data_IF_421937235756
#
_entry.id   IF_421937235756
#
_cell.length_a   1.000
_cell.length_b   1.000
_cell.length_c   1.000
_cell.angle_alpha   90.00
_cell.angle_beta   90.00
_cell.angle_gamma   90.00
#
_symmetry.space_group_name_H-M   'P 1'
#
loop_
_entity.id
_entity.type
_entity.pdbx_description
1 polymer ?
#
# COMPACT_ATOMS: atom_id res chain seq x y z
N UNK A 1 14.04 -12.92 -1.71
CA UNK A 1 12.35 -12.50 -1.56
C UNK A 1 11.98 -12.18 -0.38
N UNK A 2 11.17 -10.93 -0.57
CA UNK A 2 11.14 -10.36 0.77
C UNK A 2 9.75 -10.79 0.92
N UNK A 3 9.48 -11.08 2.49
CA UNK A 3 8.58 -11.44 2.89
C UNK A 3 7.69 -10.33 3.41
N UNK A 4 6.32 -10.67 2.79
CA UNK A 4 5.24 -9.48 3.13
C UNK A 4 4.40 -10.06 4.07
N UNK A 5 3.69 -9.09 5.27
CA UNK A 5 3.07 -8.86 6.43
C UNK A 5 1.98 -8.66 5.95
N UNK A 6 0.83 -10.01 6.23
CA UNK A 6 -0.71 -9.53 6.06
C UNK A 6 -1.30 -8.46 6.97
N UNK A 7 -1.82 -7.58 6.48
CA UNK A 7 -2.46 -6.58 7.46
C UNK A 7 -3.88 -6.02 6.76
N UNK A 8 -5.10 -6.01 7.84
CA UNK A 8 -6.29 -6.15 7.11
C UNK A 8 -6.91 -4.05 6.34
N UNK A 9 -7.44 -4.13 6.00
CA UNK A 9 -7.59 -2.47 5.78
C UNK A 9 -9.03 -2.68 5.55
N UNK A 10 -9.95 -1.79 5.86
CA UNK A 10 -11.54 -1.68 5.74
C UNK A 10 -11.68 -0.69 5.18
N UNK A 11 -12.70 -0.93 4.19
CA UNK A 11 -13.43 0.12 2.88
C UNK A 11 -14.74 0.14 2.97
N UNK A 12 -15.56 1.31 3.35
CA UNK A 12 -16.58 1.68 2.58
C UNK A 12 -17.15 1.14 1.52
N UNK A 13 -18.09 0.13 1.48
CA UNK A 13 -18.19 -0.22 0.03
C UNK A 13 -18.32 0.15 -1.24
N UNK A 14 -18.84 2.16 -1.61
CA UNK A 14 -18.63 2.47 -2.23
C UNK A 14 -16.99 2.87 -2.98
N UNK A 15 -15.87 3.11 -2.19
CA UNK A 15 -14.81 3.19 -2.29
C UNK A 15 -14.16 2.07 -2.82
N UNK A 16 -14.73 0.92 -2.09
CA UNK A 16 -14.16 -0.62 -2.48
C UNK A 16 -14.28 -0.77 -3.48
N UNK A 17 -15.81 -0.37 -4.43
CA UNK A 17 -16.00 -0.57 -5.32
C UNK A 17 -15.62 -0.05 -6.74
N UNK A 18 -15.12 1.36 -5.96
CA UNK A 18 -14.67 2.11 -7.08
C UNK A 18 -12.61 1.83 -7.23
N UNK A 19 -12.16 1.50 -6.31
CA UNK A 19 -10.33 1.00 -6.52
C UNK A 19 -10.64 -0.32 -7.39
N UNK A 20 -11.44 -1.16 -6.92
CA UNK A 20 -11.55 -2.82 -7.69
C UNK A 20 -11.54 -2.11 -9.20
N UNK A 21 -12.54 -1.13 -9.83
CA UNK A 21 -12.81 -1.22 -10.95
C UNK A 21 -11.33 -0.13 -11.30
N UNK A 22 -10.66 0.50 -10.86
CA UNK A 22 -9.48 0.78 -10.95
C UNK A 22 -8.49 -0.11 -11.33
N UNK A 23 -8.19 -0.79 -9.95
CA UNK A 23 -7.44 -2.49 -10.59
C UNK A 23 -7.59 -2.85 -11.56
N UNK A 24 -8.28 -3.29 -11.82
CA UNK A 24 -9.18 -3.78 -13.13
C UNK A 24 -8.70 -3.20 -14.20
N UNK A 25 -8.85 -2.15 -14.43
CA UNK A 25 -8.79 -1.07 -15.73
C UNK A 25 -6.32 -0.74 -15.30
N UNK A 26 -6.26 -1.01 -14.84
CA UNK A 26 -4.74 -1.15 -14.69
C UNK A 26 -4.19 -2.54 -14.98
N UNK A 27 -5.28 -3.89 -14.75
CA UNK A 27 -4.96 -4.79 -14.84
C UNK A 27 -3.74 -5.46 -14.13
N UNK A 28 -4.38 -5.25 -12.71
CA UNK A 28 -3.48 -5.40 -11.58
C UNK A 28 -4.99 -6.20 -10.65
N UNK A 29 -4.50 -6.67 -9.55
CA UNK A 29 -4.90 -7.42 -8.49
C UNK A 29 -5.37 -6.18 -7.52
N UNK A 30 -6.30 -6.34 -6.80
CA UNK A 30 -6.62 -5.00 -5.48
C UNK A 30 -5.45 -5.48 -5.00
N UNK A 31 -5.20 -6.67 -4.09
CA UNK A 31 -3.72 -6.26 -3.37
C UNK A 31 -2.41 -5.49 -4.24
N UNK A 32 -2.14 -6.03 -5.30
CA UNK A 32 -1.67 -5.17 -6.01
C UNK A 32 -1.74 -3.92 -6.40
N UNK A 33 -2.76 -3.39 -6.54
CA UNK A 33 -3.17 -2.03 -6.78
C UNK A 33 -3.06 -1.08 -5.47
N UNK A 34 -2.88 -1.50 -4.33
CA UNK A 34 -3.30 -1.06 -2.91
C UNK A 34 -1.88 -1.07 -2.29
N UNK A 35 -0.68 -2.21 -2.79
CA UNK A 35 0.41 -2.09 -2.67
C UNK A 35 1.50 -0.62 -3.22
N UNK A 36 0.90 -0.96 -4.58
CA UNK A 36 1.47 0.34 -5.61
C UNK A 36 1.23 1.56 -5.24
N UNK A 37 -0.14 1.90 -4.48
CA UNK A 37 -0.85 3.31 -4.29
C UNK A 37 0.25 3.42 -2.81
N UNK A 38 0.21 2.26 -1.94
CA UNK A 38 1.31 2.72 -0.65
C UNK A 38 2.69 2.98 -0.96
N UNK A 39 2.71 2.48 -2.06
CA UNK A 39 4.54 2.56 -2.03
C UNK A 39 4.52 3.88 -3.06
N UNK A 40 3.58 4.75 -3.77
CA UNK A 40 3.62 6.25 -4.25
C UNK A 40 3.25 6.71 -2.81
N UNK A 41 2.61 6.52 -2.34
CA UNK A 41 2.51 7.47 -0.99
C UNK A 41 3.37 7.49 0.26
N UNK A 42 4.38 6.36 -0.37
CA UNK A 42 5.52 7.00 1.05
C UNK A 42 6.50 7.34 0.02
N UNK A 43 6.19 7.36 -1.28
CA UNK A 43 7.89 7.78 -1.60
C UNK A 43 7.46 9.27 -1.73
N UNK A 44 6.18 10.16 -2.23
CA UNK A 44 5.80 11.45 -2.00
C UNK A 44 6.42 12.17 -0.05
N UNK A 45 5.92 11.14 0.29
CA UNK A 45 6.22 11.65 1.71
C UNK A 45 7.55 11.70 1.43
N UNK A 46 8.75 10.63 1.35
CA UNK A 46 9.62 11.23 1.37
C UNK A 46 10.70 12.23 0.64
N UNK A 47 10.20 12.12 -0.45
CA UNK A 47 10.54 12.99 -1.64
C UNK A 47 10.21 14.71 -0.44
N UNK A 48 9.44 15.04 0.12
CA UNK A 48 8.65 16.09 1.13
C UNK A 48 9.28 16.04 2.23
N UNK A 49 10.12 15.03 2.54
CA UNK A 49 10.02 15.05 4.24
C UNK A 49 11.72 14.09 4.69
N UNK A 50 12.35 13.57 3.81
CA UNK A 50 12.97 13.35 3.88
C UNK A 50 12.95 11.25 4.25
N UNK A 51 14.06 10.47 3.79
CA UNK A 51 13.77 8.88 4.20
C UNK A 51 13.35 9.19 5.44
N UNK A 52 12.28 8.03 5.15
CA UNK A 52 11.78 7.39 6.88
C UNK A 52 12.89 6.62 7.26
N UNK A 53 13.54 6.39 8.72
CA UNK A 53 13.93 5.71 9.15
C UNK A 53 13.46 4.45 9.59
N UNK A 54 13.81 3.51 9.03
CA UNK A 54 13.28 1.70 9.51
C UNK A 54 14.10 1.43 10.70
N UNK A 55 13.32 1.14 11.88
CA UNK A 55 14.06 0.44 12.72
C UNK A 55 13.38 -0.95 12.84
N UNK A 56 15.08 -1.82 12.39
CA UNK A 56 14.27 -3.42 11.69
C UNK A 56 14.26 -4.55 12.96
N UNK A 57 14.01 -3.71 14.24
CA UNK A 57 12.95 -4.52 15.42
C UNK A 57 11.81 -4.70 15.31
N UNK A 58 11.31 -3.37 14.90
CA UNK A 58 10.23 -3.37 15.02
C UNK A 58 9.40 -3.25 13.50
N UNK A 59 10.37 -4.43 12.19
CA UNK A 59 10.03 -4.16 10.57
C UNK A 59 8.85 -4.80 10.76
N UNK A 60 9.00 -6.52 11.25
CA UNK A 60 7.81 -7.28 10.93
C UNK A 60 6.41 -7.14 11.79
N UNK A 61 6.65 -6.08 13.07
CA UNK A 61 5.40 -6.02 13.93
C UNK A 61 4.26 -5.12 13.33
N UNK A 62 2.93 -5.54 13.82
CA UNK A 62 1.92 -4.95 13.13
C UNK A 62 1.18 -4.27 13.80
#
# INVERSE_FOLDING_TARGET
>A
MTNKIQTGIRFEPELLYKITHVAKANKRSLNAQLEYLAQLCVKEYEDNNGTIPVDEEKLYQK
#
